data_IF_527105250324
#
_entry.id   IF_527105250324
#
_cell.length_a   1.000
_cell.length_b   1.000
_cell.length_c   1.000
_cell.angle_alpha   90.00
_cell.angle_beta   90.00
_cell.angle_gamma   90.00
#
_symmetry.space_group_name_H-M   'P 1'
#
loop_
_entity.id
_entity.type
_entity.pdbx_description
1 polymer ?
#
# COMPACT_ATOMS: atom_id res chain seq x y z
N UNK A 1 -19.01 41.39 54.94
CA UNK A 1 -17.93 40.33 54.11
C UNK A 1 -18.90 39.15 53.23
N UNK A 2 -19.54 39.09 53.04
CA UNK A 2 -20.62 38.53 51.66
C UNK A 2 -20.28 38.80 50.50
N UNK A 3 -20.11 39.98 50.26
CA UNK A 3 -19.72 40.74 48.97
C UNK A 3 -18.46 39.82 48.32
N UNK A 4 -17.34 39.81 48.70
CA UNK A 4 -16.30 38.80 48.59
C UNK A 4 -16.36 37.45 48.32
N UNK A 5 -17.57 36.90 49.03
CA UNK A 5 -17.67 35.18 48.34
C UNK A 5 -17.90 34.80 47.01
N UNK A 6 -19.08 35.79 47.24
CA UNK A 6 -19.56 36.05 45.64
C UNK A 6 -18.58 36.04 44.00
N UNK A 7 -17.70 37.33 44.14
CA UNK A 7 -16.79 37.51 43.39
C UNK A 7 -15.67 36.59 43.18
N UNK A 8 -15.41 35.78 44.29
CA UNK A 8 -14.91 34.44 44.44
C UNK A 8 -15.47 33.38 43.66
N UNK A 9 -16.35 33.01 43.97
CA UNK A 9 -17.04 31.38 42.96
C UNK A 9 -17.72 32.23 41.86
N UNK A 10 -17.58 33.55 41.74
CA UNK A 10 -17.96 33.35 40.48
C UNK A 10 -16.80 33.38 39.37
N UNK A 11 -15.54 33.81 40.03
CA UNK A 11 -14.13 33.82 39.13
C UNK A 11 -13.90 32.26 38.95
N UNK A 12 -13.97 31.70 40.45
CA UNK A 12 -14.09 30.01 39.74
C UNK A 12 -14.94 29.45 38.69
N UNK A 13 -16.24 29.59 38.66
CA UNK A 13 -17.25 29.16 37.65
C UNK A 13 -16.60 29.80 36.41
N UNK A 14 -16.10 30.83 36.39
CA UNK A 14 -15.35 31.53 34.98
C UNK A 14 -14.47 30.69 34.29
N UNK A 15 -13.35 30.16 35.19
CA UNK A 15 -11.83 29.78 34.92
C UNK A 15 -12.82 28.28 35.02
N UNK A 16 -13.54 27.72 35.43
CA UNK A 16 -13.19 26.32 35.01
C UNK A 16 -14.49 25.97 33.36
N UNK A 17 -15.41 26.94 33.36
CA UNK A 17 -15.87 27.32 32.10
C UNK A 17 -14.82 27.40 31.23
N UNK A 18 -13.85 28.34 31.33
CA UNK A 18 -12.55 28.74 30.31
C UNK A 18 -12.38 27.62 29.86
N UNK A 19 -11.50 26.64 31.22
CA UNK A 19 -11.02 25.99 30.50
C UNK A 19 -11.72 24.13 29.67
N UNK A 20 -12.94 24.90 30.82
CA UNK A 20 -13.96 23.30 29.75
C UNK A 20 -14.42 23.59 27.95
N UNK A 21 -14.42 24.86 28.06
CA UNK A 21 -14.81 25.33 26.74
C UNK A 21 -12.92 24.55 25.71
N UNK A 22 -11.66 25.61 26.43
CA UNK A 22 -10.63 25.52 25.59
C UNK A 22 -10.60 23.60 25.45
N UNK A 23 -11.29 22.97 26.37
CA UNK A 23 -10.79 21.19 25.87
C UNK A 23 -11.90 21.17 25.14
N UNK A 24 -12.99 21.26 24.54
CA UNK A 24 -13.72 21.15 23.70
C UNK A 24 -13.02 21.45 22.29
N UNK A 25 -12.49 22.93 21.88
CA UNK A 25 -12.20 23.19 20.79
C UNK A 25 -10.67 22.67 20.70
N UNK A 26 -10.09 21.77 21.64
CA UNK A 26 -8.68 21.60 21.46
C UNK A 26 -9.83 19.52 20.50
N UNK A 27 -10.41 18.98 21.12
CA UNK A 27 -10.88 17.69 20.42
C UNK A 27 -11.61 17.91 19.27
N UNK A 28 -12.33 19.06 19.08
CA UNK A 28 -13.03 19.40 17.73
C UNK A 28 -12.03 19.58 17.02
N UNK A 29 -10.60 20.80 17.28
CA UNK A 29 -9.73 20.79 16.04
C UNK A 29 -8.87 19.39 15.81
N UNK A 30 -8.58 18.29 16.79
CA UNK A 30 -7.89 17.42 16.41
C UNK A 30 -8.36 16.55 15.35
N UNK A 31 -10.38 16.34 15.84
CA UNK A 31 -11.31 15.71 14.80
C UNK A 31 -10.84 15.69 13.39
N UNK A 32 -10.77 16.89 13.41
CA UNK A 32 -10.95 17.91 12.53
C UNK A 32 -10.08 17.50 11.20
N UNK A 33 -8.45 17.67 12.12
CA UNK A 33 -7.29 17.06 10.96
C UNK A 33 -7.19 15.61 11.15
N UNK A 34 -7.93 14.74 11.95
CA UNK A 34 -8.08 13.23 11.90
C UNK A 34 -8.83 12.87 10.76
N UNK A 35 -9.91 14.09 10.34
CA UNK A 35 -11.12 13.75 8.92
C UNK A 35 -10.38 14.11 7.59
N UNK A 36 -9.13 15.26 8.08
CA UNK A 36 -8.57 15.44 6.04
C UNK A 36 -7.44 14.45 6.08
N UNK A 37 -6.98 14.22 7.11
CA UNK A 37 -6.20 12.69 6.95
C UNK A 37 -6.74 11.82 6.21
N UNK A 38 -7.61 11.44 7.34
CA UNK A 38 -8.19 10.70 6.27
C UNK A 38 -8.93 10.32 4.79
N UNK A 39 -9.33 11.96 4.60
CA UNK A 39 -9.87 11.78 3.58
C UNK A 39 -8.45 11.72 2.12
N UNK A 40 -7.62 12.50 2.67
CA UNK A 40 -6.08 12.36 2.18
C UNK A 40 -5.59 10.71 1.97
N UNK A 41 -5.75 10.20 2.87
CA UNK A 41 -5.17 8.55 2.86
C UNK A 41 -6.22 7.80 1.87
N UNK A 42 -7.70 8.22 1.91
CA UNK A 42 -8.26 7.40 0.93
C UNK A 42 -7.80 7.90 -0.30
N UNK A 43 -8.04 9.33 -1.02
CA UNK A 43 -7.39 9.15 -1.84
C UNK A 43 -6.46 9.18 -2.61
N UNK A 44 -5.36 9.04 -1.90
CA UNK A 44 -4.10 8.39 -2.05
C UNK A 44 -4.26 6.68 -2.36
N UNK A 45 -4.57 5.81 -1.29
CA UNK A 45 -4.63 4.60 -1.96
C UNK A 45 -5.31 4.50 -3.45
N UNK A 46 -6.66 5.10 -3.55
CA UNK A 46 -7.44 5.19 -4.66
C UNK A 46 -6.14 5.51 -6.03
N UNK A 47 -5.57 6.40 -6.20
CA UNK A 47 -4.24 6.71 -6.80
C UNK A 47 -3.24 5.92 -7.23
N UNK A 48 -2.47 5.51 -5.74
CA UNK A 48 -1.47 3.57 -5.69
C UNK A 48 -2.34 2.88 -6.28
N UNK A 49 -3.52 2.36 -6.00
CA UNK A 49 -4.21 1.18 -7.04
C UNK A 49 -4.42 1.48 -8.28
N UNK A 50 -4.88 2.81 -8.75
CA UNK A 50 -4.84 3.16 -10.42
C UNK A 50 -3.45 2.95 -11.15
N UNK A 51 -2.35 3.35 -10.34
CA UNK A 51 -1.24 3.23 -10.75
C UNK A 51 -0.68 1.84 -11.19
N UNK A 52 -0.87 1.33 -9.88
CA UNK A 52 -0.14 -0.44 -9.87
C UNK A 52 -1.31 -1.43 -10.87
N UNK A 53 -2.67 -1.00 -10.98
CA UNK A 53 -3.56 -1.30 -11.99
C UNK A 53 -3.09 -1.03 -13.47
N UNK A 54 -2.55 0.17 -13.91
CA UNK A 54 -1.58 0.39 -15.38
C UNK A 54 -0.70 -0.53 -15.40
N UNK A 55 0.58 -0.59 -14.01
CA UNK A 55 1.49 -1.07 -14.25
C UNK A 55 1.02 -2.62 -14.67
N UNK A 56 0.19 -2.90 -14.20
CA UNK A 56 -0.24 -4.58 -14.22
C UNK A 56 -0.85 -4.94 -16.00
N UNK A 57 -1.51 -3.94 -16.51
CA UNK A 57 -2.16 -3.61 -17.42
C UNK A 57 -1.29 -3.67 -18.74
N UNK A 58 -0.11 -2.60 -18.43
CA UNK A 58 0.84 -2.63 -19.41
C UNK A 58 1.65 -3.78 -19.31
N UNK A 59 1.68 -3.96 -17.98
CA UNK A 59 2.89 -5.04 -18.11
C UNK A 59 4.36 -3.78 -17.30
N UNK A 60 5.08 -4.75 -16.58
CA UNK A 60 6.26 -4.06 -15.68
C UNK A 60 7.41 -3.90 -16.97
N UNK A 61 7.99 -4.75 -18.24
CA UNK A 61 8.64 -4.30 -18.43
C UNK A 61 8.49 -3.35 -19.42
N UNK A 62 6.74 -3.15 -20.09
CA UNK A 62 6.65 -2.29 -21.25
C UNK A 62 6.14 -1.09 -20.39
N UNK A 63 5.69 -0.91 -19.31
CA UNK A 63 5.15 0.30 -18.07
C UNK A 63 5.93 1.59 -18.87
N UNK A 64 7.70 1.32 -18.59
CA UNK A 64 8.18 2.34 -18.68
C UNK A 64 8.63 2.95 -19.84
N UNK A 65 8.00 2.66 -20.88
CA UNK A 65 8.35 2.59 -22.61
C UNK A 65 7.28 3.34 -23.05
N UNK A 66 5.67 3.21 -22.40
CA UNK A 66 4.53 3.62 -22.30
C UNK A 66 4.19 4.44 -22.21
N UNK A 67 4.50 4.58 -20.68
CA UNK A 67 4.18 5.86 -19.19
C UNK A 67 5.49 6.86 -18.96
N UNK A 68 5.06 7.36 -18.47
CA UNK A 68 5.74 8.57 -17.32
C UNK A 68 6.10 7.46 -15.86
N UNK A 69 6.83 7.53 -15.12
CA UNK A 69 6.85 6.58 -14.26
C UNK A 69 7.09 7.91 -12.78
N UNK A 70 7.47 9.06 -13.37
CA UNK A 70 7.34 10.72 -12.45
C UNK A 70 6.40 11.61 -13.15
N UNK A 71 5.49 12.49 -12.24
CA UNK A 71 5.00 13.51 -12.50
C UNK A 71 3.75 13.92 -11.52
N UNK A 72 3.00 14.89 -12.13
CA UNK A 72 1.68 14.66 -11.82
C UNK A 72 0.39 14.42 -12.18
N UNK A 73 -0.59 13.89 -11.67
CA UNK A 73 -1.71 13.42 -12.26
C UNK A 73 -2.78 14.55 -12.93
N UNK A 74 -3.45 14.19 -13.71
CA UNK A 74 -4.94 15.01 -14.36
C UNK A 74 -5.48 15.31 -13.78
N UNK A 75 -6.51 16.24 -14.40
CA UNK A 75 -7.39 16.70 -13.69
C UNK A 75 -8.68 15.64 -12.56
N UNK A 76 -8.72 15.30 -11.82
CA UNK A 76 -9.22 16.52 -10.64
C UNK A 76 -8.07 16.53 -9.63
N UNK A 77 -6.59 15.61 -9.85
CA UNK A 77 -5.95 15.29 -8.66
C UNK A 77 -4.60 15.91 -9.00
N UNK A 78 -4.20 17.26 -9.50
CA UNK A 78 -3.20 17.55 -9.60
C UNK A 78 -2.19 18.38 -8.96
N UNK A 79 -2.65 18.41 -8.28
CA UNK A 79 -2.24 18.76 -6.66
C UNK A 79 -1.32 17.30 -6.32
N UNK A 80 -1.05 16.31 -6.69
CA UNK A 80 -0.92 15.32 -6.14
C UNK A 80 0.18 14.37 -7.57
N UNK A 81 1.55 14.43 -6.84
CA UNK A 81 2.60 14.00 -7.33
C UNK A 81 2.91 12.40 -6.99
N UNK A 82 3.37 11.79 -8.47
CA UNK A 82 3.75 10.15 -8.48
C UNK A 82 4.86 10.08 -8.77
N UNK A 83 5.10 8.73 -7.91
CA UNK A 83 6.70 8.26 -8.84
C UNK A 83 6.31 6.26 -8.76
N UNK A 84 7.10 5.93 -9.16
CA UNK A 84 6.87 4.64 -9.55
C UNK A 84 8.39 3.71 -10.27
N UNK A 85 8.52 2.83 -9.31
CA UNK A 85 10.56 2.63 -9.35
C UNK A 85 9.61 0.90 -9.84
N UNK A 86 10.55 0.20 -10.36
CA UNK A 86 10.51 -1.12 -11.27
C UNK A 86 11.72 -1.57 -11.12
N UNK A 87 11.66 -2.54 -10.05
CA UNK A 87 13.26 -3.50 -9.89
C UNK A 87 13.25 -4.70 -10.07
N UNK A 88 14.21 -5.15 -10.78
CA UNK A 88 14.23 -6.85 -11.39
C UNK A 88 15.12 -7.49 -10.35
N UNK A 89 14.30 -8.30 -9.71
CA UNK A 89 15.11 -9.50 -8.49
C UNK A 89 15.68 -10.57 -9.45
N UNK A 90 15.74 -10.56 -10.53
CA UNK A 90 16.43 -11.86 -10.58
C UNK A 90 15.84 -12.39 -11.98
N UNK A 91 16.63 -13.28 -12.80
CA UNK A 91 15.67 -14.25 -14.41
C UNK A 91 14.87 -14.78 -13.68
N UNK A 92 13.34 -14.52 -14.14
CA UNK A 92 12.26 -15.25 -14.19
C UNK A 92 11.98 -15.34 -12.80
N UNK A 93 12.07 -14.36 -11.59
CA UNK A 93 12.00 -13.61 -10.91
C UNK A 93 10.84 -12.72 -11.30
N UNK A 94 9.60 -12.35 -9.94
CA UNK A 94 9.08 -11.21 -10.37
C UNK A 94 9.22 -10.12 -10.06
N UNK A 95 8.87 -8.73 -10.48
CA UNK A 95 9.85 -7.35 -10.84
C UNK A 95 9.08 -6.93 -8.75
N UNK A 96 9.92 -6.12 -8.48
CA UNK A 96 9.35 -4.97 -6.72
C UNK A 96 8.97 -4.06 -8.08
N UNK A 97 7.60 -3.50 -7.74
CA UNK A 97 7.35 -2.43 -8.17
C UNK A 97 6.68 -1.55 -7.05
N UNK A 98 7.23 -0.27 -7.08
CA UNK A 98 6.85 0.56 -5.84
C UNK A 98 6.32 1.90 -6.20
N UNK A 99 5.27 1.93 -6.03
CA UNK A 99 3.99 3.52 -6.28
C UNK A 99 4.35 4.00 -5.30
N UNK A 100 4.70 5.53 -5.52
CA UNK A 100 4.58 6.33 -4.20
C UNK A 100 3.62 7.61 -5.02
N UNK A 101 2.85 8.04 -4.06
CA UNK A 101 2.05 9.65 -4.15
C UNK A 101 2.37 10.44 -3.43
N UNK A 102 2.56 11.29 -3.09
CA UNK A 102 2.87 12.77 -2.56
C UNK A 102 1.75 13.60 -2.66
N UNK A 103 1.54 14.39 -1.29
CA UNK A 103 0.52 15.59 -1.34
C UNK A 103 0.98 16.70 -1.17
N UNK A 104 0.64 17.98 -1.72
CA UNK A 104 1.07 19.17 -1.76
C UNK A 104 2.13 19.65 -0.47
N UNK A 105 1.23 18.77 0.69
CA UNK A 105 1.91 19.70 2.18
C UNK A 105 3.47 18.32 2.47
N UNK A 106 3.61 17.75 1.38
CA UNK A 106 4.57 16.47 1.72
C UNK A 106 4.42 15.36 2.07
N UNK A 107 3.38 14.78 2.49
CA UNK A 107 3.18 13.70 2.97
C UNK A 107 3.14 12.73 1.54
N UNK A 108 3.99 11.48 2.09
CA UNK A 108 4.12 11.05 0.97
C UNK A 108 3.58 9.34 1.55
N UNK A 109 2.43 8.69 0.76
CA UNK A 109 2.25 7.08 0.89
C UNK A 109 2.78 6.43 -0.45
N UNK A 110 3.30 5.17 0.12
CA UNK A 110 3.86 4.07 -0.76
C UNK A 110 3.25 2.42 -0.73
N UNK A 111 3.16 2.27 -1.81
CA UNK A 111 2.89 0.82 -1.75
C UNK A 111 3.88 -0.26 -2.31
N UNK A 112 4.33 -1.27 -2.00
CA UNK A 112 5.81 -1.82 -2.64
C UNK A 112 4.66 -3.32 -3.16
N UNK A 113 4.52 -3.45 -4.43
CA UNK A 113 4.09 -4.98 -4.88
C UNK A 113 4.98 -5.79 -5.72
N UNK A 114 4.23 -7.00 -5.73
CA UNK A 114 5.70 -7.93 -6.81
C UNK A 114 4.54 -8.33 -8.08
N UNK A 115 5.07 -7.54 -9.34
CA UNK A 115 4.47 -8.10 -10.30
C UNK A 115 5.43 -8.82 -11.26
N UNK A 116 4.59 -10.46 -11.67
CA UNK A 116 5.36 -10.97 -12.40
C UNK A 116 5.53 -10.51 -13.70
N UNK A 117 6.29 -10.98 -14.71
CA UNK A 117 6.52 -10.45 -16.24
C UNK A 117 5.53 -11.14 -17.25
N UNK A 118 4.84 -10.83 -18.08
CA UNK A 118 3.73 -11.44 -19.25
C UNK A 118 5.34 -12.40 -19.91
N UNK A 119 5.06 -13.63 -19.58
CA UNK A 119 5.40 -14.45 -20.81
C UNK A 119 4.72 -14.26 -22.33
N UNK A 120 5.49 -14.13 -22.83
CA UNK A 120 4.98 -13.77 -24.39
C UNK A 120 3.36 -14.85 -24.63
N UNK A 121 3.41 -14.18 -26.01
CA UNK A 121 2.31 -15.52 -26.58
C UNK A 121 3.06 -16.75 -26.76
N UNK A 122 3.99 -16.82 -26.28
CA UNK A 122 4.99 -18.44 -26.63
C UNK A 122 3.80 -19.16 -25.92
N UNK A 123 3.71 -20.99 -26.37
CA UNK A 123 2.84 -21.79 -25.82
C UNK A 123 3.82 -22.08 -24.08
N UNK A 124 2.96 -22.09 -22.87
CA UNK A 124 3.68 -22.47 -21.92
C UNK A 124 4.23 -23.82 -22.31
N UNK A 125 5.27 -23.84 -21.84
CA UNK A 125 6.52 -25.16 -22.37
C UNK A 125 5.44 -26.29 -21.75
N UNK A 126 5.50 -27.71 -22.45
CA UNK A 126 5.00 -29.00 -22.22
C UNK A 126 5.46 -28.94 -20.88
N UNK A 127 5.05 -28.52 -19.42
CA UNK A 127 5.31 -29.30 -18.35
C UNK A 127 5.62 -30.63 -17.99
N UNK A 128 4.83 -31.71 -18.58
CA UNK A 128 4.27 -32.99 -18.41
C UNK A 128 5.58 -33.72 -18.25
N UNK A 129 5.88 -34.33 -17.67
CA UNK A 129 6.77 -35.72 -17.36
C UNK A 129 7.18 -36.01 -18.91
N UNK A 130 7.87 -36.19 -19.91
CA UNK A 130 7.31 -37.09 -21.27
C UNK A 130 7.52 -38.51 -20.90
N UNK A 131 7.85 -38.84 -19.31
CA UNK A 131 7.14 -40.36 -19.10
C UNK A 131 6.17 -40.07 -18.07
N UNK A 132 5.38 -41.46 -17.74
CA UNK A 132 4.15 -41.27 -16.76
C UNK A 132 5.15 -41.67 -15.48
N UNK A 133 5.64 -40.96 -14.53
CA UNK A 133 6.02 -41.80 -13.36
C UNK A 133 5.60 -42.64 -12.37
N UNK A 134 6.42 -43.56 -12.68
CA UNK A 134 6.58 -45.15 -12.40
C UNK A 134 6.90 -44.94 -11.03
N UNK A 135 5.13 -45.08 -10.32
CA UNK A 135 5.68 -45.14 -8.72
C UNK A 135 6.05 -46.52 -8.01
N UNK A 136 5.88 -48.02 -9.15
CA UNK A 136 6.31 -49.17 -8.88
C UNK A 136 7.63 -49.20 -8.77
N UNK A 137 8.39 -49.16 -9.47
CA UNK A 137 9.79 -48.69 -10.04
C UNK A 137 10.23 -47.84 -8.97
N UNK A 138 10.25 -46.69 -8.63
CA UNK A 138 10.59 -46.18 -7.37
C UNK A 138 10.11 -46.44 -5.82
N UNK A 139 9.44 -47.55 -5.50
CA UNK A 139 9.19 -47.98 -4.28
C UNK A 139 9.76 -49.77 -4.38
N UNK A 140 10.16 -50.33 -5.41
CA UNK A 140 10.37 -51.36 -5.46
C UNK A 140 12.08 -51.79 -4.96
N UNK A 141 13.10 -51.04 -5.21
CA UNK A 141 13.91 -50.74 -4.78
C UNK A 141 14.31 -50.49 -3.71
N UNK A 142 13.85 -49.99 -2.85
CA UNK A 142 13.52 -50.30 -1.13
C UNK A 142 13.32 -51.24 -0.58
N UNK A 143 12.43 -52.29 -0.65
CA UNK A 143 12.02 -53.69 -0.62
C UNK A 143 13.41 -54.79 -1.00
N UNK A 144 13.70 -54.60 -1.70
CA UNK A 144 14.64 -55.24 -2.63
C UNK A 144 16.26 -55.45 -2.00
N UNK A 145 16.23 -54.50 -1.27
CA UNK A 145 17.91 -54.31 -0.54
C UNK A 145 17.57 -54.85 1.06
N UNK A 146 16.36 -55.11 1.70
CA UNK A 146 16.00 -55.51 2.88
C UNK A 146 15.65 -57.05 2.93
N UNK A 147 15.72 -57.71 1.93
CA UNK A 147 16.06 -58.71 1.50
C UNK A 147 16.87 -59.61 0.52
N UNK A 148 17.96 -59.94 1.19
CA UNK A 148 19.20 -60.42 0.91
C UNK A 148 19.82 -60.81 2.01
N UNK A 149 19.85 -62.16 1.93
CA UNK A 149 20.73 -63.06 3.03
C UNK A 149 22.38 -62.77 3.20
#
# INVERSE_FOLDING_TARGET
MRRGFALIEVVIAGVILAVGLAGIINVSMRAMDMQRRGEAEVIASSLLDGLLAQVLVDGVTEFPKLNATTGRFDPPFEEWEFEILIDPEGLGDPYTVTAMVRDTRGQSYTVETRIAPRLGEDPNPDRRPPEPFDRQSAYGKDEEAAVAP
#
